data_IF_069599906939
#
_entry.id   IF_069599906939
#
_cell.length_a   1.000
_cell.length_b   1.000
_cell.length_c   1.000
_cell.angle_alpha   90.00
_cell.angle_beta   90.00
_cell.angle_gamma   90.00
#
_symmetry.space_group_name_H-M   'P 1'
#
loop_
_entity.id
_entity.type
_entity.pdbx_description
1 polymer ?
#
# COMPACT_ATOMS: atom_id res chain seq x y z
N UNK A 1 5.89 -14.11 -13.06
CA UNK A 1 6.31 -12.60 -12.95
C UNK A 1 6.40 -12.47 -14.23
N UNK A 2 6.27 -11.28 -14.99
CA UNK A 2 6.48 -10.93 -16.05
C UNK A 2 7.35 -9.09 -15.74
N UNK A 3 7.94 -8.83 -16.99
CA UNK A 3 8.64 -7.83 -16.82
C UNK A 3 7.53 -7.06 -18.23
N UNK A 4 7.14 -5.58 -17.72
CA UNK A 4 6.26 -4.95 -18.88
C UNK A 4 7.15 -3.83 -19.38
N UNK A 5 8.13 -3.63 -18.98
CA UNK A 5 9.57 -2.52 -19.56
C UNK A 5 10.52 -2.62 -18.85
N UNK A 6 11.64 -2.69 -19.54
CA UNK A 6 13.39 -2.42 -18.75
C UNK A 6 14.03 -3.40 -20.32
N UNK A 7 15.35 -2.46 -19.77
CA UNK A 7 16.23 -3.22 -20.33
C UNK A 7 17.49 -3.89 -19.56
N UNK A 8 17.06 -5.29 -19.75
CA UNK A 8 17.76 -6.36 -19.06
C UNK A 8 19.13 -6.83 -19.95
N UNK A 9 18.82 -6.49 -21.04
CA UNK A 9 20.36 -7.28 -21.90
C UNK A 9 21.60 -6.86 -21.57
N UNK A 10 22.54 -7.43 -21.23
CA UNK A 10 23.63 -7.41 -20.95
C UNK A 10 24.35 -6.71 -22.28
N UNK A 11 25.40 -5.52 -21.51
CA UNK A 11 26.23 -5.17 -23.12
C UNK A 11 26.95 -5.88 -23.68
N UNK A 12 26.71 -5.90 -25.15
CA UNK A 12 27.82 -6.88 -25.92
C UNK A 12 29.01 -7.39 -25.66
N UNK A 13 29.91 -6.13 -24.38
CA UNK A 13 31.39 -6.39 -24.21
C UNK A 13 31.03 -7.58 -23.02
N UNK A 14 29.81 -7.62 -22.80
CA UNK A 14 29.56 -8.70 -21.18
C UNK A 14 29.06 -10.18 -21.94
N UNK A 15 29.09 -10.53 -23.47
CA UNK A 15 28.48 -11.64 -23.99
C UNK A 15 29.17 -12.92 -23.31
N UNK A 16 28.89 -13.60 -22.73
CA UNK A 16 29.31 -15.02 -22.40
C UNK A 16 29.56 -15.03 -21.00
N UNK A 17 29.49 -13.60 -20.22
CA UNK A 17 29.62 -13.43 -18.55
C UNK A 17 28.26 -13.00 -18.29
N UNK A 18 28.27 -13.77 -16.81
CA UNK A 18 27.24 -13.61 -15.96
C UNK A 18 27.07 -12.82 -15.35
N UNK A 19 25.89 -11.37 -15.24
CA UNK A 19 26.26 -10.41 -13.90
C UNK A 19 26.27 -10.55 -12.87
N UNK A 20 26.79 -9.90 -12.35
CA UNK A 20 27.45 -10.02 -10.84
C UNK A 20 26.58 -8.81 -9.74
N UNK A 21 25.50 -9.24 -8.95
CA UNK A 21 24.68 -8.27 -8.25
C UNK A 21 25.22 -8.00 -6.95
N UNK A 22 25.46 -7.08 -6.37
CA UNK A 22 25.98 -6.93 -4.81
C UNK A 22 24.91 -7.33 -4.01
N UNK A 23 24.49 -8.65 -3.37
CA UNK A 23 23.52 -8.99 -2.62
C UNK A 23 22.75 -10.42 -3.18
N UNK A 24 22.99 -10.77 -4.36
CA UNK A 24 21.95 -11.99 -4.56
C UNK A 24 22.71 -12.48 -6.27
N UNK A 25 22.27 -13.02 -6.49
CA UNK A 25 21.47 -13.62 -8.03
C UNK A 25 20.57 -13.33 -8.73
N UNK A 26 20.59 -12.80 -10.02
CA UNK A 26 19.49 -12.26 -10.89
C UNK A 26 18.96 -14.05 -11.10
N UNK A 27 18.18 -15.24 -10.92
CA UNK A 27 17.65 -16.33 -11.26
C UNK A 27 16.63 -16.13 -12.03
N UNK A 28 15.97 -15.19 -12.54
CA UNK A 28 15.15 -15.05 -12.92
C UNK A 28 14.80 -14.35 -14.91
N UNK A 29 15.79 -13.74 -14.92
CA UNK A 29 16.82 -13.04 -16.32
C UNK A 29 16.05 -12.02 -16.34
N UNK A 30 15.07 -11.28 -15.37
CA UNK A 30 14.40 -9.97 -15.67
C UNK A 30 15.20 -8.87 -14.10
N UNK A 31 16.30 -9.46 -13.89
CA UNK A 31 16.58 -8.76 -12.53
C UNK A 31 15.94 -9.03 -11.43
N UNK A 32 16.01 -10.07 -11.07
CA UNK A 32 15.26 -10.44 -10.09
C UNK A 32 15.99 -11.51 -9.57
N UNK A 33 16.27 -11.63 -8.12
CA UNK A 33 16.19 -12.78 -7.51
C UNK A 33 15.11 -13.59 -6.69
N UNK A 34 15.10 -14.84 -6.91
CA UNK A 34 13.68 -15.18 -6.58
C UNK A 34 13.32 -16.73 -5.74
N UNK A 35 13.53 -16.62 -4.24
CA UNK A 35 14.17 -17.64 -3.41
C UNK A 35 12.89 -17.87 -2.88
N UNK A 36 12.67 -19.34 -2.73
CA UNK A 36 11.58 -20.10 -1.66
C UNK A 36 12.36 -20.76 -0.76
N UNK A 37 11.61 -20.29 0.92
CA UNK A 37 12.13 -20.84 2.09
C UNK A 37 10.70 -21.08 2.78
N UNK A 38 10.83 -22.37 2.59
CA UNK A 38 9.36 -23.39 3.26
C UNK A 38 8.11 -22.38 2.75
N UNK A 39 7.78 -22.03 3.46
CA UNK A 39 6.17 -21.60 2.80
C UNK A 39 6.51 -19.55 2.11
N UNK A 40 7.04 -19.25 2.30
CA UNK A 40 7.32 -17.76 1.99
C UNK A 40 8.52 -18.01 0.84
N UNK A 41 8.05 -17.39 -0.16
CA UNK A 41 8.87 -16.66 -1.61
C UNK A 41 9.10 -15.27 -1.62
N UNK A 42 10.32 -15.13 -1.05
CA UNK A 42 11.07 -13.92 -1.60
C UNK A 42 11.42 -13.29 -2.68
N UNK A 43 11.05 -12.20 -3.39
CA UNK A 43 11.48 -11.94 -4.83
C UNK A 43 12.41 -10.49 -4.23
N UNK A 44 13.74 -10.58 -4.75
CA UNK A 44 14.51 -8.77 -4.59
C UNK A 44 14.70 -8.53 -5.90
N UNK A 45 14.96 -7.34 -5.99
CA UNK A 45 15.27 -6.72 -7.09
C UNK A 45 16.67 -6.32 -7.16
N UNK A 46 17.39 -6.60 -8.29
CA UNK A 46 19.08 -6.87 -8.13
C UNK A 46 19.49 -6.08 -9.02
N UNK A 47 18.50 -5.34 -9.99
CA UNK A 47 18.86 -4.09 -10.65
C UNK A 47 19.66 -2.67 -10.14
N UNK A 48 20.93 -2.55 -11.09
CA UNK A 48 21.62 -0.97 -10.61
C UNK A 48 20.82 -0.21 -10.15
N UNK A 49 20.69 0.99 -9.46
CA UNK A 49 19.56 1.76 -9.03
C UNK A 49 19.37 2.77 -10.35
N UNK A 50 20.45 2.88 -11.73
CA UNK A 50 20.52 3.61 -12.46
C UNK A 50 19.58 2.63 -13.76
N UNK A 51 19.33 2.05 -13.32
CA UNK A 51 18.09 0.92 -14.16
C UNK A 51 16.58 1.07 -13.28
N UNK A 52 15.87 1.09 -14.49
CA UNK A 52 14.30 1.00 -13.99
C UNK A 52 13.95 -0.16 -14.72
N UNK A 53 12.91 -0.94 -14.04
CA UNK A 53 12.17 -1.96 -14.76
C UNK A 53 10.37 -2.31 -13.94
N UNK A 54 9.61 -2.64 -14.84
CA UNK A 54 8.05 -2.81 -14.15
C UNK A 54 8.04 -3.82 -14.23
N UNK A 55 7.01 -4.29 -13.26
CA UNK A 55 7.02 -5.78 -13.16
C UNK A 55 5.57 -6.23 -12.67
N UNK A 56 4.94 -6.78 -13.47
CA UNK A 56 3.65 -7.77 -13.04
C UNK A 56 3.87 -9.04 -12.27
N UNK A 57 3.58 -9.19 -11.27
CA UNK A 57 3.45 -10.55 -10.28
C UNK A 57 2.22 -10.88 -9.75
N UNK A 58 2.00 -12.11 -10.84
CA UNK A 58 0.39 -12.82 -10.01
C UNK A 58 1.09 -13.87 -8.96
N UNK A 59 -0.23 -13.86 -7.82
CA UNK A 59 0.09 -14.16 -6.71
C UNK A 59 -1.55 -14.62 -6.35
N UNK A 60 -1.86 -16.00 -5.70
CA UNK A 60 -3.21 -15.85 -5.29
C UNK A 60 -3.31 -15.41 -4.31
N UNK A 61 -4.99 -14.98 -4.33
CA UNK A 61 -5.37 -14.27 -3.63
C UNK A 61 -5.68 -13.99 -2.12
N UNK A 62 -5.08 -15.36 -1.50
CA UNK A 62 -5.42 -15.93 0.12
C UNK A 62 -3.89 -15.93 0.43
N UNK A 63 -2.86 -15.52 -0.17
CA UNK A 63 -1.42 -15.20 0.13
C UNK A 63 -1.03 -13.91 1.34
N UNK A 64 -0.74 -14.10 2.06
CA UNK A 64 -0.40 -12.72 2.72
C UNK A 64 0.96 -12.34 1.79
N UNK A 65 0.91 -10.83 1.78
CA UNK A 65 1.78 -9.88 0.98
C UNK A 65 2.44 -8.63 1.62
N UNK A 66 3.72 -8.66 1.45
CA UNK A 66 4.77 -8.20 2.25
C UNK A 66 5.54 -7.09 0.44
N UNK A 67 5.74 -5.65 0.89
CA UNK A 67 6.22 -5.63 0.45
C UNK A 67 6.97 -3.73 0.72
N UNK A 68 8.23 -3.96 0.13
CA UNK A 68 9.04 -3.32 0.66
C UNK A 68 9.50 -2.13 -0.47
N UNK A 69 9.53 -0.91 -1.09
CA UNK A 69 9.81 -0.11 -1.88
C UNK A 69 10.61 1.02 -1.53
N UNK A 70 11.96 1.48 -1.16
CA UNK A 70 12.51 2.77 -1.10
C UNK A 70 12.14 3.73 -2.02
N UNK A 71 13.18 4.57 -1.55
CA UNK A 71 13.05 6.39 -2.21
C UNK A 71 13.79 6.49 -3.03
N UNK A 72 15.03 5.13 -3.57
CA UNK A 72 15.74 5.44 -4.58
C UNK A 72 15.34 5.27 -6.21
N UNK A 73 14.00 4.62 -6.22
CA UNK A 73 13.29 3.91 -7.51
C UNK A 73 11.81 4.90 -7.61
N UNK A 74 11.79 5.37 -8.76
CA UNK A 74 10.76 6.28 -8.79
C UNK A 74 9.21 4.61 -8.80
N UNK A 75 8.67 4.01 -8.21
CA UNK A 75 7.69 2.96 -8.29
C UNK A 75 6.09 3.18 -7.29
N UNK A 76 5.08 3.23 -8.18
CA UNK A 76 3.86 3.35 -7.79
C UNK A 76 3.74 1.79 -7.70
N UNK A 77 2.69 1.06 -6.53
CA UNK A 77 2.88 -0.05 -5.88
C UNK A 77 1.06 -0.23 -6.15
N UNK A 78 0.52 -1.27 -7.57
CA UNK A 78 -0.59 -1.39 -7.70
C UNK A 78 -1.13 -2.81 -6.98
N UNK A 79 -1.95 -2.66 -6.33
CA UNK A 79 -2.60 -4.55 -6.08
C UNK A 79 -3.61 -4.76 -6.26
N UNK A 80 -4.29 -6.13 -6.68
CA UNK A 80 -6.13 -5.87 -7.17
C UNK A 80 -6.12 -7.48 -6.56
N UNK A 81 -7.59 -7.52 -5.89
CA UNK A 81 -7.95 -8.72 -5.30
C UNK A 81 -7.30 -9.78 -4.48
N UNK A 82 -6.84 -8.98 -3.43
CA UNK A 82 -6.16 -9.77 -2.41
C UNK A 82 -6.61 -9.85 -1.11
N UNK A 83 -7.34 -10.92 -0.50
CA UNK A 83 -8.25 -11.40 0.53
C UNK A 83 -7.64 -11.56 1.52
N UNK A 84 -5.71 -11.40 1.71
CA UNK A 84 -5.55 -11.92 3.44
C UNK A 84 -4.73 -10.58 3.39
N UNK A 85 -3.83 -10.68 4.66
CA UNK A 85 -3.51 -10.02 4.79
C UNK A 85 -2.16 -9.15 3.83
N UNK A 86 -2.65 -7.52 3.73
CA UNK A 86 -1.26 -7.09 2.82
C UNK A 86 -0.54 -5.75 3.92
N UNK A 87 1.05 -6.05 3.86
CA UNK A 87 1.72 -4.66 4.58
C UNK A 87 2.62 -4.19 3.30
N UNK A 88 2.33 -2.96 3.29
CA UNK A 88 3.55 -2.19 2.17
C UNK A 88 3.91 -0.85 2.57
N UNK A 89 5.02 -1.09 2.94
CA UNK A 89 5.85 0.30 2.94
C UNK A 89 6.34 0.76 1.52
N UNK A 90 5.99 2.27 1.30
CA UNK A 90 6.67 2.45 0.19
C UNK A 90 6.78 3.95 0.49
N UNK A 91 7.53 4.48 -0.79
CA UNK A 91 7.84 6.78 -0.56
C UNK A 91 7.41 6.48 -1.55
N UNK A 92 6.45 6.06 -2.16
CA UNK A 92 5.60 6.51 -3.79
C UNK A 92 3.94 5.99 -3.38
N UNK A 93 3.35 6.59 -4.72
CA UNK A 93 1.82 5.83 -4.29
C UNK A 93 1.66 4.32 -4.45
N UNK A 94 0.49 4.45 -3.59
CA UNK A 94 0.18 3.24 -3.47
C UNK A 94 -1.72 2.56 -3.76
N UNK A 95 -1.86 2.20 -4.69
CA UNK A 95 -2.96 1.84 -5.41
C UNK A 95 -3.85 0.49 -4.95
N UNK A 96 -4.84 0.00 -3.92
CA UNK A 96 -5.90 -1.39 -3.68
C UNK A 96 -6.65 -0.82 -4.25
N UNK A 97 -7.30 -2.18 -4.87
CA UNK A 97 -8.56 -2.31 -5.67
C UNK A 97 -8.75 -3.60 -5.48
N UNK A 98 -9.75 -3.95 -4.84
CA UNK A 98 -11.39 -4.79 -4.62
C UNK A 98 -10.35 -5.57 -3.36
N UNK A 99 -10.08 -4.70 -2.59
CA UNK A 99 -9.43 -6.01 -1.14
C UNK A 99 -10.15 -5.72 -0.13
N UNK A 100 -10.00 -7.26 0.42
CA UNK A 100 -10.99 -7.74 1.22
C UNK A 100 -9.98 -7.95 2.87
N UNK A 101 -9.32 -8.06 2.50
CA UNK A 101 -7.81 -8.27 4.14
C UNK A 101 -7.30 -7.06 4.96
N UNK A 102 -7.30 -7.29 5.94
CA UNK A 102 -6.33 -5.95 6.75
C UNK A 102 -5.49 -5.80 6.00
N UNK A 103 -4.75 -4.10 6.66
CA UNK A 103 -3.66 -3.66 5.77
C UNK A 103 -3.07 -2.93 6.63
N UNK A 104 -1.74 -2.85 6.24
CA UNK A 104 -0.80 -2.09 7.08
C UNK A 104 -0.19 -1.34 5.89
N UNK A 105 -0.69 0.05 5.50
CA UNK A 105 -0.07 1.10 4.94
C UNK A 105 1.43 1.57 5.48
N UNK A 106 1.83 1.81 4.49
CA UNK A 106 2.65 3.33 4.89
C UNK A 106 3.30 3.98 3.62
N UNK A 107 3.91 5.71 3.73
CA UNK A 107 4.22 6.06 2.37
C UNK A 107 4.86 7.00 3.23
N UNK A 108 5.95 7.61 2.24
CA UNK A 108 6.68 9.08 2.47
C UNK A 108 6.15 10.10 1.85
N UNK A 109 6.11 9.79 0.80
CA UNK A 109 5.59 10.61 -0.46
C UNK A 109 4.65 10.01 -1.66
N UNK A 110 3.65 10.04 -1.54
CA UNK A 110 2.46 9.95 -2.33
C UNK A 110 1.23 9.38 -1.81
N UNK A 111 0.06 9.69 -2.61
CA UNK A 111 -1.21 9.48 -2.26
C UNK A 111 -1.31 7.75 -2.12
N UNK A 112 -2.60 7.54 -0.93
CA UNK A 112 -2.81 5.98 -1.10
C UNK A 112 -4.24 5.98 -1.50
N UNK A 113 -4.65 5.22 -2.27
CA UNK A 113 -6.06 5.47 -2.62
C UNK A 113 -6.23 3.53 -2.39
N UNK A 114 -7.66 3.11 -1.90
CA UNK A 114 -7.91 1.99 -1.31
C UNK A 114 -9.33 1.90 -1.61
N UNK A 115 -9.42 0.87 -2.43
CA UNK A 115 -10.72 0.36 -2.50
C UNK A 115 -11.20 -1.40 -2.24
N UNK A 116 -11.61 -1.32 -0.81
CA UNK A 116 -12.63 -2.34 -0.64
C UNK A 116 -14.19 -3.09 -1.37
N UNK A 117 -14.03 -3.99 -0.96
CA UNK A 117 -14.81 -4.84 -1.98
C UNK A 117 -15.44 -6.00 -0.69
N UNK A 118 -15.32 -6.21 0.70
CA UNK A 118 -15.76 -6.48 1.78
C UNK A 118 -14.92 -5.66 2.85
N UNK A 119 -15.09 -6.35 4.38
CA UNK A 119 -14.53 -5.58 5.66
C UNK A 119 -13.73 -6.53 6.01
N UNK A 120 -11.89 -6.59 6.15
CA UNK A 120 -11.40 -7.19 6.99
C UNK A 120 -11.88 -7.07 8.77
N UNK A 121 -11.92 -8.60 9.01
CA UNK A 121 -11.95 -8.82 10.36
C UNK A 121 -10.67 -8.61 11.73
N UNK A 122 -10.27 -8.07 11.25
CA UNK A 122 -8.75 -7.31 11.95
C UNK A 122 -8.63 -5.51 11.53
N UNK A 123 -7.66 -5.11 12.59
CA UNK A 123 -7.49 -3.88 12.26
C UNK A 123 -6.93 -3.35 11.04
N UNK A 124 -7.36 -2.34 10.70
CA UNK A 124 -6.67 -1.62 9.29
C UNK A 124 -6.00 -0.29 9.63
N UNK A 125 -4.66 -0.03 9.24
CA UNK A 125 -3.99 1.05 9.20
C UNK A 125 -3.08 1.67 8.54
N UNK A 126 -3.55 3.15 8.10
CA UNK A 126 -3.26 3.76 6.88
C UNK A 126 -2.22 4.48 7.04
N UNK A 127 -0.93 4.95 6.90
CA UNK A 127 -0.44 6.48 7.21
C UNK A 127 0.36 6.37 5.92
N UNK A 128 0.73 8.37 5.81
CA UNK A 128 1.19 8.84 5.05
C UNK A 128 1.88 10.14 5.81
N UNK A 129 2.79 10.38 5.13
CA UNK A 129 3.30 11.91 5.53
C UNK A 129 3.20 12.59 4.80
N UNK A 130 3.29 12.56 3.59
CA UNK A 130 2.83 13.42 2.67
C UNK A 130 2.30 12.89 1.37
N UNK A 131 1.10 13.53 1.58
CA UNK A 131 0.16 12.85 0.02
C UNK A 131 -1.58 12.47 0.33
N UNK A 132 -2.52 12.72 -0.04
CA UNK A 132 -4.07 12.03 -0.05
C UNK A 132 -3.71 10.62 0.28
N UNK A 133 -4.68 10.41 1.35
CA UNK A 133 -5.30 9.28 1.29
C UNK A 133 -6.86 9.13 1.13
N UNK A 134 -6.94 8.18 0.26
CA UNK A 134 -8.57 7.84 -0.18
C UNK A 134 -9.07 6.69 -0.26
N UNK A 135 -10.10 6.29 0.52
CA UNK A 135 -10.39 5.15 1.12
C UNK A 135 -12.40 5.24 0.65
N UNK A 136 -12.44 4.07 0.08
CA UNK A 136 -13.18 3.78 -0.60
C UNK A 136 -14.06 2.56 0.51
N UNK A 137 -14.71 2.41 1.22
CA UNK A 137 -15.61 1.39 2.03
C UNK A 137 -17.40 1.25 1.29
N UNK A 138 -17.43 0.11 1.93
CA UNK A 138 -18.40 -0.66 1.39
C UNK A 138 -19.74 -0.06 2.29
N UNK A 139 -21.15 0.29 1.38
CA UNK A 139 -21.29 1.49 2.84
C UNK A 139 -22.52 1.10 3.66
N UNK A 140 -22.46 -0.69 4.09
CA UNK A 140 -23.03 -1.20 4.90
C UNK A 140 -22.02 -1.73 6.28
N UNK A 141 -21.28 -1.04 5.83
CA UNK A 141 -19.24 -1.52 6.32
C UNK A 141 -19.88 -0.83 8.17
N UNK A 142 -19.77 -1.75 9.15
CA UNK A 142 -19.64 -1.44 10.47
C UNK A 142 -17.97 -1.64 11.03
N UNK A 143 -17.57 -0.39 11.51
CA UNK A 143 -16.35 -0.16 11.83
C UNK A 143 -16.15 1.13 12.67
N UNK A 144 -14.91 1.13 13.47
CA UNK A 144 -14.58 2.34 14.24
C UNK A 144 -13.52 2.93 13.39
N UNK A 145 -13.70 4.31 13.07
CA UNK A 145 -12.66 4.74 12.36
C UNK A 145 -12.00 5.67 13.33
N UNK A 146 -10.46 5.98 13.15
CA UNK A 146 -9.47 6.68 14.12
C UNK A 146 -8.66 7.46 13.26
N UNK A 147 -8.89 8.65 13.19
CA UNK A 147 -8.68 9.95 11.55
C UNK A 147 -7.71 10.53 12.40
N UNK A 148 -6.74 10.73 11.60
CA UNK A 148 -5.56 11.63 12.21
C UNK A 148 -5.00 13.01 11.26
N UNK A 149 -4.61 13.89 11.04
CA UNK A 149 -4.16 14.77 9.91
C UNK A 149 -3.76 16.00 10.91
N UNK A 150 -2.34 16.38 10.52
CA UNK A 150 -1.73 18.20 11.17
C UNK A 150 -1.99 19.27 10.52
N UNK A 151 -1.81 18.79 8.63
CA UNK A 151 -2.12 20.07 8.22
C UNK A 151 -3.41 19.76 7.23
N UNK A 152 -4.18 18.81 6.94
CA UNK A 152 -4.83 18.44 6.27
C UNK A 152 -6.60 18.52 6.46
N UNK A 153 -7.77 18.57 6.20
CA UNK A 153 -9.15 18.13 5.93
C UNK A 153 -9.44 17.01 5.50
N UNK A 154 -10.60 16.52 6.44
CA UNK A 154 -11.43 14.88 6.37
C UNK A 154 -12.48 15.54 5.17
N UNK A 155 -12.92 14.27 3.96
CA UNK A 155 -14.48 14.89 3.58
C UNK A 155 -15.12 13.10 3.55
N UNK A 156 -15.90 13.04 3.74
CA UNK A 156 -16.72 11.86 3.20
C UNK A 156 -17.81 12.04 3.10
N UNK A 157 -18.98 11.24 2.29
CA UNK A 157 -20.51 10.98 2.48
C UNK A 157 -20.44 10.21 2.91
N UNK A 158 -19.99 9.37 3.98
CA UNK A 158 -20.86 9.02 5.27
C UNK A 158 -21.53 9.98 6.45
N UNK A 159 -22.80 9.56 6.72
CA UNK A 159 -23.12 10.59 7.81
C UNK A 159 -22.56 10.07 9.44
N UNK A 160 -21.91 11.15 9.26
CA UNK A 160 -20.94 10.92 10.55
C UNK A 160 -22.15 11.50 11.96
N UNK A 161 -22.39 11.25 13.01
CA UNK A 161 -22.88 11.48 14.08
C UNK A 161 -21.90 12.23 14.86
N UNK A 162 -21.56 13.69 15.02
CA UNK A 162 -20.68 13.99 15.81
C UNK A 162 -20.97 13.65 16.75
N UNK A 163 -19.44 13.33 17.65
CA UNK A 163 -18.98 12.52 18.55
C UNK A 163 -18.73 14.22 19.84
N UNK A 164 -19.92 13.83 20.77
CA UNK A 164 -20.35 15.02 21.92
C UNK A 164 -19.18 15.44 22.71
N UNK A 165 -17.92 15.29 22.10
CA UNK A 165 -16.28 15.67 22.98
C UNK A 165 -15.63 16.33 21.69
N UNK A 166 -15.97 17.70 21.17
CA UNK A 166 -14.69 17.88 20.63
C UNK A 166 -14.09 18.73 21.58
N UNK A 167 -12.83 17.99 21.64
CA UNK A 167 -11.61 18.83 21.95
C UNK A 167 -10.72 19.44 21.13
N UNK A 168 -10.99 20.96 21.04
CA UNK A 168 -10.20 21.82 19.96
C UNK A 168 -8.68 21.34 20.15
N UNK A 169 -7.79 20.46 19.32
CA UNK A 169 -6.73 20.94 19.34
C UNK A 169 -6.29 22.03 18.89
N UNK A 170 -4.78 22.90 19.47
CA UNK A 170 -4.32 23.69 18.55
C UNK A 170 -3.68 23.21 17.16
N UNK A 171 -3.58 22.11 16.83
CA UNK A 171 -3.04 22.09 15.57
C UNK A 171 -3.23 20.64 15.24
N UNK A 172 -3.97 20.37 14.16
CA UNK A 172 -4.08 19.40 13.56
C UNK A 172 -5.94 18.84 14.00
N UNK A 173 -6.01 17.99 13.05
CA UNK A 173 -7.47 17.44 13.23
C UNK A 173 -7.21 16.22 13.93
N UNK A 174 -7.87 15.36 14.54
CA UNK A 174 -8.19 13.70 15.17
C UNK A 174 -9.94 13.72 15.20
N UNK A 175 -10.40 12.93 14.62
CA UNK A 175 -11.56 12.25 14.96
C UNK A 175 -11.87 10.85 14.76
N UNK A 176 -12.42 10.78 15.72
CA UNK A 176 -13.23 9.22 16.03
C UNK A 176 -14.73 8.73 15.63
N UNK A 177 -14.74 7.87 14.57
CA UNK A 177 -15.99 7.84 14.40
C UNK A 177 -16.28 6.40 14.40
N UNK A 178 -17.57 5.85 14.65
CA UNK A 178 -18.42 4.60 14.43
C UNK A 178 -19.50 4.61 13.45
N UNK A 179 -19.37 3.84 12.12
CA UNK A 179 -19.68 3.16 11.32
C UNK A 179 -20.68 2.13 11.49
N UNK A 180 -22.01 2.12 11.24
CA UNK A 180 -23.13 1.16 11.63
C UNK A 180 -22.77 0.05 12.85
N UNK A 181 -22.98 1.04 13.90
CA UNK A 181 -22.41 0.52 15.04
C UNK A 181 -21.10 0.29 15.42
N UNK A 182 -20.12 0.85 14.90
CA UNK A 182 -18.62 -0.13 15.03
C UNK A 182 -18.40 -1.48 14.91
N UNK A 183 -16.97 -1.57 14.72
CA UNK A 183 -16.25 -3.03 14.31
C UNK A 183 -14.85 -2.37 14.29
N UNK A 184 -13.85 -3.42 13.44
CA UNK A 184 -12.71 -3.53 13.22
C UNK A 184 -11.89 -2.01 13.24
N UNK A 185 -10.95 -1.90 13.94
CA UNK A 185 -10.49 -0.43 13.86
C UNK A 185 -9.82 -0.02 12.80
N UNK A 186 -10.01 0.93 12.19
CA UNK A 186 -9.24 1.62 10.72
C UNK A 186 -8.72 2.88 11.68
N UNK A 187 -7.33 3.06 11.68
CA UNK A 187 -6.43 3.88 12.04
C UNK A 187 -5.70 4.62 10.60
N UNK A 188 -6.34 5.99 10.24
CA UNK A 188 -5.55 6.63 9.32
C UNK A 188 -5.19 7.69 9.71
N UNK A 189 -3.89 8.37 9.19
CA UNK A 189 -3.11 8.92 9.45
C UNK A 189 -2.57 9.79 8.38
N UNK A 190 -2.52 11.08 8.54
CA UNK A 190 -1.40 12.11 7.27
C UNK A 190 -1.07 13.00 8.39
N UNK A 191 0.52 13.47 7.80
CA UNK A 191 1.05 14.60 8.48
C UNK A 191 0.31 15.94 7.66
N UNK A 192 0.76 15.67 6.30
CA UNK A 192 0.22 16.70 5.10
C UNK A 192 -0.67 16.04 4.25
N UNK A 193 -1.66 16.27 3.93
CA UNK A 193 -2.63 15.88 2.83
C UNK A 193 -4.28 15.82 3.38
N UNK A 194 -5.04 14.98 2.94
CA UNK A 194 -6.40 15.09 2.69
C UNK A 194 -6.57 13.79 3.05
N UNK A 195 -7.90 13.32 3.82
CA UNK A 195 -8.49 12.08 4.15
C UNK A 195 -9.38 12.07 3.17
N UNK A 196 -10.35 11.40 2.79
CA UNK A 196 -11.59 10.86 2.01
C UNK A 196 -11.95 9.48 2.33
N UNK A 197 -12.96 9.74 2.65
CA UNK A 197 -13.60 8.05 2.92
C UNK A 197 -15.03 8.12 2.21
N UNK A 198 -15.16 6.84 1.26
CA UNK A 198 -15.92 7.22 0.11
C UNK A 198 -17.27 5.59 0.83
N UNK A 199 -18.69 5.83 0.57
CA UNK A 199 -18.93 4.96 0.17
C UNK A 199 -18.79 3.76 -1.13
N UNK A 200 -18.75 2.79 -1.00
CA UNK A 200 -18.42 2.32 -2.14
C UNK A 200 -20.03 1.26 -2.20
N UNK A 201 -20.18 1.16 -3.57
CA UNK A 201 -21.24 0.46 -3.49
C UNK A 201 -21.67 -1.52 -2.94
#
# INVERSE_FOLDING_TARGET
>A
ITSTSGDFAPPERAKGLRPIYPGGNDNSGLGLDVEKNGNEISVTCMLPITKSADYKIKVPDNLALEIESGCERASNITVTGMKNEIDIQSCHAIDLKNVTGPLVLSTISGNINVTFTGMPDKPVSINAVSGEIDITIPAKTAASLDLRTVGGAFYSDFDFTEPKNNMKKVVGAELTYSLNGGGPKFTIATVSGNVYIRKGN
#
